data_IF_955236920327
#
_entry.id   IF_955236920327
#
_cell.length_a   1.000
_cell.length_b   1.000
_cell.length_c   1.000
_cell.angle_alpha   90.00
_cell.angle_beta   90.00
_cell.angle_gamma   90.00
#
_symmetry.space_group_name_H-M   'P 1'
#
loop_
_entity.id
_entity.type
_entity.pdbx_description
1 polymer ?
#
# COMPACT_ATOMS: atom_id res chain seq x y z
N UNK A 1 3.46 48.41 -26.60
CA UNK A 1 2.41 47.29 -26.79
C UNK A 1 2.69 45.39 -26.32
N UNK A 2 3.45 45.11 -25.28
CA UNK A 2 3.07 44.86 -24.28
C UNK A 2 2.05 43.28 -25.00
N UNK A 3 3.15 42.18 -24.19
CA UNK A 3 2.28 40.96 -23.98
C UNK A 3 2.46 40.12 -24.31
N UNK A 4 2.68 38.71 -24.37
CA UNK A 4 1.54 37.44 -24.25
C UNK A 4 2.28 36.44 -24.38
N UNK A 5 3.25 36.00 -24.16
CA UNK A 5 3.81 34.31 -23.89
C UNK A 5 2.30 33.76 -23.19
N UNK A 6 1.77 32.88 -23.60
CA UNK A 6 0.82 31.93 -23.25
C UNK A 6 1.88 30.50 -22.54
N UNK A 7 2.01 30.77 -21.04
CA UNK A 7 2.03 30.05 -19.89
C UNK A 7 2.48 28.86 -19.61
N UNK A 8 3.40 28.10 -19.82
CA UNK A 8 3.57 26.67 -19.05
C UNK A 8 2.41 26.64 -18.43
N UNK A 9 1.63 25.56 -18.71
CA UNK A 9 0.53 24.88 -18.29
C UNK A 9 1.08 23.90 -17.81
N UNK A 10 1.56 23.81 -16.25
CA UNK A 10 2.44 22.64 -15.16
C UNK A 10 1.18 21.82 -15.08
N UNK A 11 0.37 21.07 -16.09
CA UNK A 11 0.01 19.91 -15.47
C UNK A 11 0.78 18.90 -15.42
N UNK A 12 1.32 19.06 -13.84
CA UNK A 12 2.12 17.80 -13.11
C UNK A 12 0.73 16.69 -13.06
N UNK A 13 0.90 16.17 -13.95
CA UNK A 13 0.66 14.63 -14.03
C UNK A 13 0.82 14.04 -12.48
N UNK A 14 0.43 13.28 -11.94
CA UNK A 14 0.70 12.87 -10.82
C UNK A 14 0.94 11.58 -11.63
N UNK A 15 2.15 11.17 -11.94
CA UNK A 15 1.78 9.75 -12.61
C UNK A 15 1.32 9.50 -11.36
N UNK A 16 0.19 8.30 -11.74
CA UNK A 16 -0.48 7.17 -11.35
C UNK A 16 1.21 6.54 -10.98
N UNK A 17 1.59 5.97 -10.22
CA UNK A 17 2.37 4.84 -9.84
C UNK A 17 1.94 3.93 -10.11
N UNK A 18 2.29 3.35 -11.20
CA UNK A 18 1.73 2.24 -11.60
C UNK A 18 1.85 0.76 -10.72
N UNK A 19 1.01 0.82 -9.92
CA UNK A 19 0.75 -0.10 -8.77
C UNK A 19 0.96 -1.48 -8.97
N UNK A 20 2.38 -1.76 -9.67
CA UNK A 20 2.46 -3.09 -10.30
C UNK A 20 2.47 -3.91 -8.86
N UNK A 21 1.79 -5.29 -8.83
CA UNK A 21 1.55 -5.97 -7.96
C UNK A 21 2.81 -6.50 -7.19
N UNK A 22 3.06 -6.26 -6.10
CA UNK A 22 4.89 -6.19 -5.73
C UNK A 22 5.52 -8.17 -5.66
N UNK A 23 3.99 -8.99 -5.98
CA UNK A 23 3.99 -10.36 -5.64
C UNK A 23 4.21 -11.39 -6.92
N UNK A 24 3.62 -10.52 -8.01
CA UNK A 24 3.99 -11.40 -9.67
C UNK A 24 4.61 -9.98 -10.64
N UNK A 25 4.72 -8.83 -10.18
CA UNK A 25 4.42 -7.40 -11.05
C UNK A 25 3.77 -7.45 -11.86
N UNK A 26 2.53 -7.86 -11.86
CA UNK A 26 1.45 -7.67 -12.80
C UNK A 26 0.63 -6.14 -12.47
N UNK A 27 0.36 -5.61 -13.61
CA UNK A 27 -0.01 -4.23 -13.79
C UNK A 27 -1.53 -4.15 -13.88
N UNK A 28 -2.47 -5.26 -13.77
CA UNK A 28 -3.71 -5.32 -13.34
C UNK A 28 -3.99 -5.09 -12.18
N UNK A 29 -3.93 -4.35 -11.39
CA UNK A 29 -4.44 -3.90 -9.84
C UNK A 29 -5.00 -3.12 -9.74
N UNK A 30 -6.54 -3.19 -8.76
CA UNK A 30 -7.74 -2.62 -8.54
C UNK A 30 -6.83 -2.09 -7.31
N UNK A 31 -6.82 -0.85 -6.68
CA UNK A 31 -6.52 0.10 -5.91
C UNK A 31 -7.85 0.35 -5.18
N UNK A 32 -8.23 0.07 -3.84
CA UNK A 32 -9.69 0.42 -2.59
C UNK A 32 -8.52 1.17 -1.95
N UNK A 33 -9.17 2.64 -1.98
CA UNK A 33 -8.95 3.51 -0.82
C UNK A 33 -10.15 4.05 -0.18
N UNK A 34 -9.38 3.81 1.25
CA UNK A 34 -10.32 4.19 2.17
C UNK A 34 -11.20 5.52 1.45
N UNK A 35 -12.41 5.42 2.07
CA UNK A 35 -13.07 6.73 2.53
C UNK A 35 -12.63 7.54 3.52
N UNK A 36 -12.36 9.00 3.23
CA UNK A 36 -11.89 10.49 4.09
C UNK A 36 -13.20 10.42 4.87
N UNK A 37 -14.27 10.53 4.17
CA UNK A 37 -15.83 11.17 4.61
C UNK A 37 -17.08 10.55 3.59
N UNK A 38 -17.67 9.26 4.49
CA UNK A 38 -19.21 8.70 4.07
C UNK A 38 -18.99 7.70 4.57
N UNK A 39 -20.01 6.58 3.98
CA UNK A 39 -19.53 4.93 4.29
C UNK A 39 -19.33 4.58 3.25
N UNK A 40 -17.64 4.50 2.89
CA UNK A 40 -17.17 3.47 2.33
C UNK A 40 -16.33 2.59 3.35
N UNK A 41 -17.42 1.17 3.10
CA UNK A 41 -17.27 0.20 3.90
C UNK A 41 -15.99 -0.58 4.32
N UNK A 42 -14.85 0.06 3.75
CA UNK A 42 -13.48 -0.02 3.69
C UNK A 42 -12.68 0.81 4.34
N UNK A 43 -12.27 0.55 5.79
CA UNK A 43 -11.57 1.32 7.10
C UNK A 43 -10.28 1.28 6.38
N UNK A 44 -9.39 0.40 5.64
CA UNK A 44 -8.37 -0.21 5.05
C UNK A 44 -8.20 0.38 3.91
N UNK A 45 -6.82 0.79 3.39
CA UNK A 45 -6.66 0.94 2.28
C UNK A 45 -5.39 0.05 1.80
N UNK A 46 -6.26 -0.79 0.37
CA UNK A 46 -5.68 -1.78 -0.33
C UNK A 46 -5.45 -1.94 -2.07
N UNK A 47 -3.88 -3.00 -2.26
CA UNK A 47 -4.04 -3.17 -3.35
C UNK A 47 -4.50 -4.42 -4.01
N UNK A 48 -5.59 -4.59 -4.84
CA UNK A 48 -5.94 -6.22 -5.03
C UNK A 48 -5.24 -6.08 -6.42
N UNK A 49 -4.77 -7.57 -6.43
CA UNK A 49 -4.07 -7.75 -7.90
C UNK A 49 -4.99 -8.85 -8.25
N UNK A 50 -5.50 -8.79 -9.90
CA UNK A 50 -6.22 -9.17 -10.61
C UNK A 50 -5.94 -10.92 -11.13
N UNK A 51 -4.40 -10.60 -11.29
CA UNK A 51 -3.48 -11.85 -12.12
C UNK A 51 -2.92 -12.93 -10.73
N UNK A 52 -2.90 -12.36 -9.70
CA UNK A 52 -2.49 -13.13 -8.84
C UNK A 52 -3.37 -13.43 -7.41
N UNK A 53 -4.54 -12.87 -7.46
CA UNK A 53 -5.97 -13.02 -6.54
C UNK A 53 -5.30 -12.59 -5.25
N UNK A 54 -4.02 -11.42 -5.07
CA UNK A 54 -3.68 -11.26 -3.85
C UNK A 54 -3.94 -9.79 -3.51
N UNK A 55 -4.08 -9.45 -2.16
CA UNK A 55 -4.58 -7.94 -1.53
C UNK A 55 -2.64 -7.94 -0.83
N UNK A 56 -2.77 -6.70 -1.29
CA UNK A 56 -1.38 -6.08 -0.49
C UNK A 56 -2.32 -4.85 0.39
N UNK A 57 -2.13 -4.80 1.65
CA UNK A 57 -2.36 -3.46 2.46
C UNK A 57 -1.26 -2.28 1.89
N UNK A 58 -1.61 -1.07 2.37
CA UNK A 58 -0.92 0.16 1.85
C UNK A 58 -0.74 0.69 3.65
N UNK A 59 -2.30 0.97 3.56
CA UNK A 59 -3.21 1.49 5.21
C UNK A 59 -3.86 0.86 5.73
N UNK A 60 -3.76 0.12 7.33
CA UNK A 60 -4.28 -0.37 8.09
C UNK A 60 -4.95 0.50 9.14
N UNK A 61 -6.38 0.42 9.52
CA UNK A 61 -6.79 1.35 10.49
C UNK A 61 -6.62 0.15 11.90
N UNK A 62 -6.43 0.65 12.73
CA UNK A 62 -6.51 -0.21 14.17
C UNK A 62 -6.91 0.95 15.15
N UNK A 63 -7.54 0.41 16.21
CA UNK A 63 -7.90 0.97 17.47
C UNK A 63 -6.68 1.45 18.61
N UNK A 64 -7.08 2.79 19.47
CA UNK A 64 -5.98 2.74 20.21
C UNK A 64 -5.73 1.35 21.24
N UNK A 65 -6.72 0.62 21.48
CA UNK A 65 -6.81 -0.66 21.81
C UNK A 65 -5.89 -1.81 21.18
N UNK A 66 -5.82 -1.95 19.99
CA UNK A 66 -5.22 -2.89 19.22
C UNK A 66 -3.43 -2.50 18.41
N UNK A 67 -3.45 -1.10 18.90
CA UNK A 67 -1.91 -0.47 19.03
C UNK A 67 -1.37 -1.07 20.19
N UNK A 68 -1.89 -0.73 21.39
CA UNK A 68 -1.35 -1.22 22.71
C UNK A 68 -1.20 -2.91 22.50
N UNK A 69 -1.90 -3.60 22.37
CA UNK A 69 -2.09 -5.12 21.98
C UNK A 69 -0.91 -5.17 21.31
N UNK A 70 -0.93 -5.29 20.21
CA UNK A 70 -0.46 -5.78 19.00
C UNK A 70 1.36 -4.60 19.27
N UNK A 71 1.37 -3.89 20.05
CA UNK A 71 2.34 -2.85 20.20
C UNK A 71 3.18 -2.55 18.99
N UNK A 72 2.26 -2.09 18.19
CA UNK A 72 2.16 -1.38 16.72
C UNK A 72 3.30 0.37 16.91
N UNK A 73 4.32 -0.06 16.16
CA UNK A 73 5.21 1.26 16.47
C UNK A 73 5.82 1.29 14.77
N UNK A 74 6.33 2.81 14.11
CA UNK A 74 7.34 2.80 13.00
C UNK A 74 8.46 1.94 13.57
N UNK A 75 9.39 1.53 12.13
CA UNK A 75 9.88 0.16 12.18
C UNK A 75 10.05 -1.18 12.75
N UNK A 76 8.56 -1.24 13.41
CA UNK A 76 8.00 -2.66 13.70
C UNK A 76 7.45 -3.23 12.32
N UNK A 77 7.37 -4.59 13.28
CA UNK A 77 6.49 -5.24 11.88
C UNK A 77 4.56 -5.40 11.87
N UNK A 78 3.71 -5.43 11.17
CA UNK A 78 2.45 -5.82 11.25
C UNK A 78 2.10 -7.16 10.17
N UNK A 79 1.24 -8.27 11.05
CA UNK A 79 1.51 -9.64 10.33
C UNK A 79 -0.14 -9.34 9.97
N UNK A 80 -0.24 -9.70 8.49
CA UNK A 80 -1.85 -9.97 8.43
C UNK A 80 -2.15 -11.55 8.18
N UNK A 81 -3.07 -11.58 9.34
CA UNK A 81 -3.06 -12.81 9.65
C UNK A 81 -4.04 -13.96 8.33
N UNK A 82 -5.09 -13.25 7.72
CA UNK A 82 -5.40 -13.90 6.30
C UNK A 82 -4.23 -14.39 5.50
N UNK A 83 -3.89 -13.22 4.74
CA UNK A 83 -2.71 -13.73 4.19
C UNK A 83 -1.72 -14.67 4.19
N UNK A 84 -1.26 -14.53 5.77
CA UNK A 84 -0.13 -14.46 6.69
C UNK A 84 1.05 -13.29 6.16
N UNK A 85 0.70 -12.70 5.55
CA UNK A 85 1.89 -11.81 4.82
C UNK A 85 2.46 -10.51 5.82
N UNK A 86 3.99 -10.14 6.28
CA UNK A 86 4.28 -9.47 6.90
C UNK A 86 4.17 -7.91 6.14
N UNK A 87 4.40 -6.66 6.90
CA UNK A 87 4.39 -5.53 6.20
C UNK A 87 5.48 -4.89 7.48
N UNK A 88 6.15 -4.08 7.19
CA UNK A 88 7.12 -3.42 8.10
C UNK A 88 6.03 -1.78 8.09
N UNK A 89 5.98 -1.17 9.01
CA UNK A 89 5.27 -0.56 9.70
C UNK A 89 6.19 0.68 9.35
N UNK A 90 5.89 1.83 8.47
CA UNK A 90 6.56 3.02 7.95
C UNK A 90 6.04 4.18 8.44
N UNK A 91 4.89 4.33 9.38
CA UNK A 91 4.39 5.40 9.55
C UNK A 91 3.10 4.68 10.66
N UNK A 92 3.41 5.85 11.98
CA UNK A 92 2.12 5.40 12.65
C UNK A 92 1.34 7.04 12.43
N UNK A 93 -0.07 7.07 12.24
CA UNK A 93 -0.54 8.23 12.02
C UNK A 93 -1.97 8.11 13.33
N UNK A 94 -1.88 8.87 14.52
CA UNK A 94 -3.41 8.68 15.36
C UNK A 94 -4.25 9.77 14.74
N UNK A 95 -5.73 9.12 14.49
CA UNK A 95 -6.60 10.13 13.78
C UNK A 95 -7.96 9.62 14.37
N UNK A 96 -8.27 10.75 15.10
CA UNK A 96 -9.40 10.95 15.92
C UNK A 96 -9.04 10.36 17.39
N UNK A 97 -10.12 10.08 17.80
CA UNK A 97 -10.35 9.62 19.78
C UNK A 97 -9.61 8.51 19.73
N UNK A 98 -9.77 7.46 18.62
CA UNK A 98 -9.97 5.80 19.00
C UNK A 98 -9.53 5.53 17.48
N UNK A 99 -8.21 5.85 16.72
CA UNK A 99 -7.95 5.81 15.15
C UNK A 99 -7.12 6.02 15.41
N UNK A 100 -6.42 4.88 14.80
CA UNK A 100 -4.41 4.66 14.40
C UNK A 100 -4.81 4.21 12.89
N UNK A 101 -3.95 4.75 12.01
CA UNK A 101 -3.52 4.26 10.63
C UNK A 101 -2.11 4.14 10.69
N UNK A 102 -2.01 2.84 9.87
CA UNK A 102 -0.92 2.07 10.30
C UNK A 102 -0.54 2.11 8.94
N UNK A 103 0.39 2.70 8.06
CA UNK A 103 0.95 2.82 6.48
C UNK A 103 2.39 1.84 6.55
N UNK A 104 1.63 1.04 5.87
CA UNK A 104 2.81 -0.29 5.90
C UNK A 104 3.17 -0.35 4.44
N UNK A 105 4.34 -0.64 4.22
CA UNK A 105 4.96 -1.95 2.86
C UNK A 105 4.93 -3.12 3.14
N UNK A 106 4.53 -3.97 2.22
CA UNK A 106 4.60 -5.50 2.24
C UNK A 106 6.57 -5.68 2.20
N UNK A 107 6.56 -7.02 2.97
CA UNK A 107 8.28 -7.66 3.03
C UNK A 107 7.69 -8.82 2.00
N UNK A 108 7.93 -8.19 0.83
CA UNK A 108 8.24 -9.24 -0.15
C UNK A 108 9.14 -10.30 -0.22
N UNK A 109 9.26 -10.98 0.53
CA UNK A 109 10.31 -12.54 0.11
C UNK A 109 10.95 -12.09 -1.23
N UNK A 110 12.15 -11.73 -1.82
CA UNK A 110 12.20 -12.21 -3.43
C UNK A 110 12.89 -13.87 -3.21
N UNK A 111 11.89 -14.84 -3.24
CA UNK A 111 11.81 -15.95 -3.50
C UNK A 111 11.31 -16.09 -4.03
N UNK A 112 10.79 -15.91 -5.22
CA UNK A 112 10.15 -16.54 -6.73
C UNK A 112 10.76 -15.68 -8.08
N UNK A 113 11.84 -16.13 -8.53
CA UNK A 113 12.58 -15.56 -9.90
C UNK A 113 14.02 -16.18 -10.10
N UNK A 114 14.86 -16.41 -9.45
CA UNK A 114 16.46 -16.70 -9.61
C UNK A 114 16.69 -18.22 -9.60
N UNK A 115 15.44 -19.06 -9.45
CA UNK A 115 16.18 -20.71 -9.64
C UNK A 115 15.33 -21.24 -10.65
N UNK A 116 15.87 -21.14 -11.96
CA UNK A 116 15.60 -21.32 -13.26
C UNK A 116 16.28 -21.03 -14.43
N UNK A 117 17.46 -20.92 -13.80
CA UNK A 117 18.67 -21.04 -14.79
C UNK A 117 19.13 -22.41 -14.45
N UNK A 118 19.00 -23.72 -14.48
CA UNK A 118 19.05 -24.70 -15.62
C UNK A 118 20.90 -24.27 -15.72
N UNK A 119 21.37 -25.01 -15.43
CA UNK A 119 21.10 -26.78 -15.24
C UNK A 119 21.09 -27.23 -16.86
N UNK A 120 21.45 -27.02 -17.62
CA UNK A 120 21.29 -27.76 -18.98
C UNK A 120 22.56 -27.89 -19.31
N UNK A 121 23.66 -28.53 -19.33
CA UNK A 121 24.82 -29.16 -20.20
C UNK A 121 25.73 -28.10 -19.96
#
# INVERSE_FOLDING_TARGET
>A
MERGEPAASREGAIRAVDHACPWCGGTDTVRVQRGFVGPTDDHNQYLRCNTCSRVTFEIISKTVRDMRVGQFRVGGTYRDTASQTKYTITRVLKVGMNECLLYVKPLVRAEAGADRARDRD
#
